data_IF_894234867865
#
_entry.id   IF_894234867865
#
_cell.length_a   1.000
_cell.length_b   1.000
_cell.length_c   1.000
_cell.angle_alpha   90.00
_cell.angle_beta   90.00
_cell.angle_gamma   90.00
#
_symmetry.space_group_name_H-M   'P 1'
#
loop_
_entity.id
_entity.type
_entity.pdbx_description
1 polymer ?
#
# COMPACT_ATOMS: atom_id res chain seq x y z
N UNK A 1 3.10 32.19 -0.80
CA UNK A 1 3.65 31.35 0.18
C UNK A 1 2.30 30.48 0.75
N UNK A 2 1.35 30.18 -0.07
CA UNK A 2 0.13 29.23 0.56
C UNK A 2 -0.21 28.29 -0.39
N UNK A 3 0.96 27.71 -1.12
CA UNK A 3 0.25 26.65 -2.55
C UNK A 3 0.80 24.87 -1.67
N UNK A 4 1.19 24.73 -0.81
CA UNK A 4 2.03 23.64 -0.48
C UNK A 4 1.84 22.73 0.70
N UNK A 5 0.08 22.85 2.01
CA UNK A 5 0.10 22.20 2.61
C UNK A 5 -0.75 20.85 2.37
N UNK A 6 -1.34 20.98 0.96
CA UNK A 6 -2.43 19.66 0.54
C UNK A 6 -1.42 18.84 -0.51
N UNK A 7 -0.51 19.71 -0.94
CA UNK A 7 0.61 18.41 -1.00
C UNK A 7 1.27 17.48 -0.34
N UNK A 8 1.57 18.30 0.85
CA UNK A 8 2.33 16.62 2.05
C UNK A 8 1.45 16.04 2.24
N UNK A 9 -0.32 16.00 2.42
CA UNK A 9 -1.20 15.09 2.79
C UNK A 9 -1.38 13.64 1.93
N UNK A 10 -0.76 13.03 1.59
CA UNK A 10 -1.20 11.72 0.38
C UNK A 10 -1.33 10.41 1.37
N UNK A 11 -3.10 10.58 0.61
CA UNK A 11 -3.34 9.55 1.48
C UNK A 11 -2.85 8.28 1.09
N UNK A 12 -2.49 7.64 2.18
CA UNK A 12 -1.94 6.22 2.23
C UNK A 12 -2.71 4.89 2.14
N UNK A 13 -3.19 4.18 1.19
CA UNK A 13 -3.78 2.59 1.51
C UNK A 13 -3.28 1.83 1.26
N UNK A 14 -3.19 0.06 2.41
CA UNK A 14 -2.70 -0.73 2.31
C UNK A 14 -3.93 -1.65 1.74
N UNK A 15 -3.35 -2.69 0.99
CA UNK A 15 -3.90 -3.82 0.45
C UNK A 15 -3.42 -5.31 1.01
N UNK A 16 -3.44 -6.37 1.41
CA UNK A 16 -2.75 -7.55 1.68
C UNK A 16 -3.74 -8.49 0.78
N UNK A 17 -2.43 -8.95 0.04
CA UNK A 17 -3.32 -10.43 -1.00
C UNK A 17 -2.03 -11.50 -1.10
N UNK A 18 -2.36 -12.27 -2.00
CA UNK A 18 -1.25 -13.37 -2.23
C UNK A 18 -0.65 -12.90 -3.74
N UNK A 19 0.94 -12.80 -3.81
CA UNK A 19 1.45 -13.36 -5.58
C UNK A 19 0.98 -14.01 -5.98
N UNK A 20 1.64 -14.89 -7.11
CA UNK A 20 1.15 -15.73 -7.94
C UNK A 20 2.01 -17.01 -7.46
N UNK A 21 3.17 -17.20 -6.44
CA UNK A 21 3.50 -18.09 -5.62
C UNK A 21 2.64 -18.46 -4.11
N UNK A 22 1.36 -17.93 -3.95
CA UNK A 22 0.87 -17.87 -2.74
C UNK A 22 1.42 -17.18 -1.76
N UNK A 23 2.70 -16.07 -1.98
CA UNK A 23 3.38 -15.15 -0.95
C UNK A 23 2.30 -14.22 -0.49
N UNK A 24 2.50 -13.72 0.72
CA UNK A 24 1.81 -12.74 1.09
C UNK A 24 2.29 -11.49 0.65
N UNK A 25 1.64 -10.68 -0.29
CA UNK A 25 1.81 -9.20 -0.78
C UNK A 25 1.14 -8.61 0.09
N UNK A 26 1.78 -7.22 0.11
CA UNK A 26 1.64 -5.98 1.28
C UNK A 26 1.98 -5.05 -0.07
N UNK A 27 0.58 -4.36 -0.45
CA UNK A 27 0.73 -3.20 -1.49
C UNK A 27 0.11 -1.78 -0.90
N UNK A 28 1.17 -0.77 -0.60
CA UNK A 28 1.09 0.62 -0.50
C UNK A 28 0.73 1.03 -1.40
N UNK A 29 -0.40 2.21 -1.51
CA UNK A 29 -0.69 2.88 -2.98
C UNK A 29 -1.34 4.50 -2.35
N UNK A 30 -1.99 5.27 -3.19
CA UNK A 30 -2.75 6.50 -3.17
C UNK A 30 -3.33 6.46 -4.66
N UNK A 31 -4.90 6.81 -4.41
CA UNK A 31 -5.14 7.28 -4.97
C UNK A 31 -5.28 8.95 -5.95
N UNK A 32 -4.99 8.79 -7.22
CA UNK A 32 -4.86 10.37 -7.25
C UNK A 32 -5.70 10.77 -7.73
N UNK A 33 -6.64 10.34 -8.75
CA UNK A 33 -7.77 11.18 -9.11
C UNK A 33 -8.86 9.16 -9.52
N UNK A 34 -10.18 9.57 -9.93
CA UNK A 34 -10.84 7.80 -10.07
C UNK A 34 -10.14 7.06 -11.09
N UNK A 35 -8.84 7.45 -11.83
CA UNK A 35 -8.95 6.63 -12.85
C UNK A 35 -7.13 6.04 -12.55
N UNK A 36 -6.70 7.16 -11.90
CA UNK A 36 -5.26 6.75 -11.68
C UNK A 36 -4.59 6.31 -9.90
N UNK A 37 -4.18 4.87 -10.12
CA UNK A 37 -3.83 4.19 -8.86
C UNK A 37 -2.42 4.42 -9.15
N UNK A 38 -1.96 5.38 -8.01
CA UNK A 38 0.39 4.82 -7.66
C UNK A 38 0.27 4.05 -6.81
N UNK A 39 1.19 3.22 -7.24
CA UNK A 39 1.97 2.91 -6.37
C UNK A 39 2.87 2.94 -5.47
N UNK A 40 2.53 3.29 -4.36
CA UNK A 40 3.97 3.75 -3.10
C UNK A 40 4.94 2.54 -3.01
N UNK A 41 4.48 1.26 -2.71
CA UNK A 41 5.28 0.09 -2.60
C UNK A 41 4.63 -1.45 -2.90
N UNK A 42 5.46 -2.19 -3.51
CA UNK A 42 4.40 -3.64 -3.55
C UNK A 42 5.64 -4.52 -3.31
N UNK A 43 5.42 -5.27 -2.35
CA UNK A 43 6.35 -6.40 -1.54
C UNK A 43 6.12 -7.19 -0.96
N UNK A 44 6.90 -8.71 -0.51
CA UNK A 44 6.76 -9.27 -0.19
C UNK A 44 6.73 -8.91 1.71
N UNK A 45 5.44 -9.14 2.59
CA UNK A 45 5.76 -9.39 3.80
C UNK A 45 6.64 -9.56 4.32
N UNK A 46 7.09 -8.62 5.55
CA UNK A 46 7.75 -9.07 6.59
C UNK A 46 7.36 -10.66 7.39
N UNK A 47 8.45 -10.77 8.20
CA UNK A 47 8.16 -12.07 8.90
C UNK A 47 6.92 -11.49 9.95
N UNK A 48 7.34 -10.42 10.34
CA UNK A 48 6.16 -9.94 11.86
C UNK A 48 5.10 -9.67 10.64
N UNK A 49 5.03 -9.30 9.99
CA UNK A 49 3.47 -9.14 9.00
C UNK A 49 3.07 -10.03 8.30
N UNK A 50 3.63 -10.91 8.29
CA UNK A 50 3.19 -12.81 7.40
C UNK A 50 2.70 -13.31 9.11
N UNK A 51 2.96 -13.13 10.09
CA UNK A 51 2.40 -13.87 11.86
C UNK A 51 0.84 -12.91 11.45
N UNK A 52 1.17 -11.41 11.48
CA UNK A 52 0.01 -10.54 11.90
C UNK A 52 -1.23 -10.93 10.77
N UNK A 53 -0.98 -10.73 9.50
CA UNK A 53 -1.88 -10.98 8.73
C UNK A 53 -2.31 -12.93 8.31
N UNK A 54 -1.73 -13.87 8.45
CA UNK A 54 -1.98 -15.23 8.60
C UNK A 54 -2.44 -15.10 9.21
N UNK A 55 -2.69 -15.18 10.12
CA UNK A 55 -4.00 -15.54 11.50
C UNK A 55 -5.32 -14.70 11.12
N UNK A 56 -5.18 -13.85 10.29
CA UNK A 56 -6.93 -13.39 10.03
C UNK A 56 -7.27 -14.67 9.45
#
# INVERSE_FOLDING_TARGET
>A
MIGDIAEYYEQREEIIGFDNMGRILVVIFTQRNDETIRIISARKATPNERKQYGNR
#
